data_IF_754527388388
#
_entry.id   IF_754527388388
#
_cell.length_a   1.000
_cell.length_b   1.000
_cell.length_c   1.000
_cell.angle_alpha   90.00
_cell.angle_beta   90.00
_cell.angle_gamma   90.00
#
_symmetry.space_group_name_H-M   'P 1'
#
loop_
_entity.id
_entity.type
_entity.pdbx_description
1 polymer ?
#
# COMPACT_ATOMS: atom_id res chain seq x y z
N UNK A 1 15.71 -6.17 18.10
CA UNK A 1 15.57 -4.87 17.74
C UNK A 1 14.06 -4.70 17.70
N UNK A 2 13.49 -3.65 17.69
CA UNK A 2 12.24 -2.80 17.46
C UNK A 2 12.25 -2.08 15.90
N UNK A 3 10.89 -2.58 15.44
CA UNK A 3 11.25 -2.24 13.82
C UNK A 3 9.49 -1.86 14.17
N UNK A 4 9.33 -0.28 13.44
CA UNK A 4 8.39 0.39 12.84
C UNK A 4 7.56 0.70 11.51
N UNK A 5 6.90 0.01 11.38
CA UNK A 5 6.46 0.15 10.06
C UNK A 5 5.17 1.27 9.91
N UNK A 6 5.31 2.23 8.56
CA UNK A 6 4.27 2.96 8.52
C UNK A 6 3.45 3.12 7.46
N UNK A 7 3.40 1.77 7.02
CA UNK A 7 2.23 1.47 6.15
C UNK A 7 1.10 1.50 6.81
N UNK A 8 -0.27 1.23 5.83
CA UNK A 8 -1.48 0.64 6.35
C UNK A 8 -1.26 -0.53 7.03
N UNK A 9 -2.09 -1.23 8.15
CA UNK A 9 -2.00 -2.22 8.56
C UNK A 9 -1.96 -2.86 7.99
N UNK A 10 -2.90 -3.10 7.05
CA UNK A 10 -3.03 -4.30 6.13
C UNK A 10 -1.85 -4.54 5.08
N UNK A 11 -1.41 -3.76 4.59
CA UNK A 11 0.04 -4.37 4.02
C UNK A 11 1.27 -4.50 5.01
N UNK A 12 1.27 -4.37 6.31
CA UNK A 12 2.09 -4.24 7.22
C UNK A 12 2.29 -5.63 8.17
N UNK A 13 0.58 -6.11 8.16
CA UNK A 13 0.56 -7.26 9.67
C UNK A 13 1.46 -8.45 8.64
N UNK A 14 1.91 -8.75 7.83
CA UNK A 14 2.67 -10.26 7.07
C UNK A 14 4.05 -10.30 7.22
N UNK A 15 4.19 -8.70 6.88
CA UNK A 15 5.49 -8.18 7.43
C UNK A 15 6.08 -7.85 9.27
N UNK A 16 5.31 -7.32 9.85
CA UNK A 16 5.32 -7.63 10.80
C UNK A 16 4.98 -9.33 11.42
N UNK A 17 4.32 -10.22 11.24
CA UNK A 17 4.95 -11.18 11.49
C UNK A 17 5.63 -11.85 11.08
N UNK A 18 6.02 -11.86 10.44
CA UNK A 18 7.50 -12.24 9.76
C UNK A 18 8.44 -12.05 10.44
N UNK A 19 8.85 -10.34 10.68
CA UNK A 19 9.77 -10.02 11.91
C UNK A 19 9.33 -10.48 13.08
N UNK A 20 8.55 -10.68 13.74
CA UNK A 20 7.85 -11.07 14.94
C UNK A 20 8.58 -12.37 15.07
N UNK A 21 8.11 -13.43 14.03
CA UNK A 21 8.83 -14.73 14.44
C UNK A 21 10.94 -14.74 14.02
N UNK A 22 10.91 -13.76 13.69
CA UNK A 22 12.26 -13.87 13.36
C UNK A 22 12.96 -12.82 14.75
N UNK A 23 12.07 -12.82 16.05
CA UNK A 23 12.51 -12.51 17.29
C UNK A 23 12.73 -10.85 17.35
N UNK A 24 11.96 -10.03 16.30
CA UNK A 24 11.96 -8.72 16.64
C UNK A 24 10.97 -8.26 17.05
N UNK A 25 10.98 -6.72 17.86
CA UNK A 25 10.02 -6.53 18.30
C UNK A 25 9.23 -5.63 17.26
N UNK A 26 7.92 -5.27 16.84
CA UNK A 26 6.95 -4.61 15.55
C UNK A 26 5.98 -3.70 16.58
N UNK A 27 6.16 -2.49 15.59
CA UNK A 27 4.66 -1.47 15.91
C UNK A 27 4.53 -1.55 14.27
N UNK A 28 3.32 -0.54 14.33
CA UNK A 28 2.69 -0.57 13.15
C UNK A 28 2.10 0.95 13.00
N UNK A 29 2.46 2.00 12.61
CA UNK A 29 1.57 3.15 12.74
C UNK A 29 1.54 3.95 11.40
N UNK A 30 0.64 3.59 10.90
CA UNK A 30 -0.14 3.81 9.12
C UNK A 30 0.19 5.52 9.47
N UNK A 31 0.82 6.20 8.73
CA UNK A 31 0.91 7.21 8.52
C UNK A 31 -0.31 8.14 7.59
N UNK A 32 -0.51 7.01 6.85
CA UNK A 32 -1.56 7.03 5.92
C UNK A 32 -3.03 6.20 6.06
N UNK A 33 -3.85 6.97 6.63
CA UNK A 33 -5.04 6.05 7.10
C UNK A 33 -6.10 5.77 6.05
N UNK A 34 -6.76 4.44 5.79
CA UNK A 34 -7.42 4.06 4.42
C UNK A 34 -8.67 4.40 4.91
N UNK A 35 -9.64 5.52 4.20
CA UNK A 35 -10.93 5.59 4.93
C UNK A 35 -12.27 5.55 3.47
N UNK A 36 -12.62 4.25 4.13
CA UNK A 36 -13.64 4.42 3.02
C UNK A 36 -14.72 5.36 2.14
N UNK A 37 -14.44 5.55 0.89
CA UNK A 37 -15.19 6.44 -0.19
C UNK A 37 -17.05 5.94 -0.37
N UNK A 38 -18.12 6.23 -0.04
CA UNK A 38 -19.20 5.69 -0.45
C UNK A 38 -19.12 5.78 -1.79
N UNK A 39 -19.71 4.82 -2.53
CA UNK A 39 -19.96 4.48 -4.03
C UNK A 39 -21.07 3.76 -4.43
N UNK A 40 -21.82 4.19 -5.63
CA UNK A 40 -23.20 3.40 -6.21
C UNK A 40 -22.83 1.37 -6.38
N UNK A 41 -23.43 0.62 -5.47
CA UNK A 41 -23.62 -0.87 -5.81
C UNK A 41 -22.81 -0.82 -7.45
N UNK A 42 -21.98 -1.99 -7.45
CA UNK A 42 -21.83 -2.32 -8.28
C UNK A 42 -22.37 -3.38 -9.34
N UNK A 43 -22.80 -3.29 -10.38
CA UNK A 43 -23.45 -4.53 -11.06
C UNK A 43 -22.42 -5.17 -11.77
N UNK A 44 -21.78 -6.57 -11.44
CA UNK A 44 -20.88 -7.02 -11.61
C UNK A 44 -20.87 -8.07 -13.20
N UNK A 45 -22.44 -8.06 -13.87
CA UNK A 45 -22.65 -8.88 -14.80
C UNK A 45 -22.04 -7.58 -15.78
N UNK A 46 -22.32 -6.91 -15.89
CA UNK A 46 -22.02 -5.39 -17.29
C UNK A 46 -20.16 -5.58 -17.13
N UNK A 47 -19.47 -6.19 -16.92
CA UNK A 47 -17.95 -6.45 -16.75
C UNK A 47 -17.30 -7.48 -16.80
N UNK A 48 -16.80 -7.96 -17.58
CA UNK A 48 -15.49 -9.20 -18.35
C UNK A 48 -14.82 -9.43 -17.09
N UNK A 49 -14.02 -8.22 -16.49
CA UNK A 49 -12.75 -8.56 -15.35
C UNK A 49 -12.67 -7.42 -14.57
N UNK A 50 -12.74 -7.43 -13.42
CA UNK A 50 -12.19 -6.27 -12.23
C UNK A 50 -10.92 -6.31 -11.82
N UNK A 51 -10.50 -5.55 -11.69
CA UNK A 51 -8.94 -4.79 -11.60
C UNK A 51 -8.87 -4.40 -10.70
N UNK A 52 -7.69 -4.84 -9.46
CA UNK A 52 -7.50 -4.17 -8.20
C UNK A 52 -5.83 -4.16 -8.36
N UNK A 53 -5.49 -3.01 -8.13
CA UNK A 53 -3.88 -2.03 -7.70
C UNK A 53 -3.78 -2.55 -6.27
N UNK A 54 -4.55 -2.64 -5.15
CA UNK A 54 -4.54 -2.21 -3.77
C UNK A 54 -5.46 -2.93 -3.34
N UNK A 55 -4.70 -3.91 -2.26
CA UNK A 55 -5.71 -4.55 -1.40
C UNK A 55 -6.66 -3.86 -0.64
N UNK A 56 -6.38 -2.69 -0.54
CA UNK A 56 -7.26 -1.43 0.20
C UNK A 56 -8.69 -1.89 -0.76
N UNK A 57 -8.44 -1.36 -2.04
CA UNK A 57 -9.61 -1.57 -2.94
C UNK A 57 -10.66 -2.51 -2.52
N UNK A 58 -10.32 -3.89 -2.37
CA UNK A 58 -10.76 -5.33 -2.25
C UNK A 58 -11.86 -5.03 -0.51
N UNK A 59 -10.87 -4.54 0.51
CA UNK A 59 -11.14 -4.63 1.78
C UNK A 59 -12.54 -3.04 1.83
N UNK A 60 -12.31 -2.40 0.97
CA UNK A 60 -13.63 -1.37 0.89
C UNK A 60 -14.65 -1.44 0.35
N UNK A 61 -14.56 -2.73 -0.60
CA UNK A 61 -15.57 -3.17 -1.28
C UNK A 61 -16.92 -3.47 -0.25
N UNK A 62 -17.81 -3.51 -0.05
CA UNK A 62 -19.28 -3.97 0.66
C UNK A 62 -20.13 -4.81 0.49
N UNK A 63 -19.92 -5.02 -0.69
CA UNK A 63 -20.98 -6.16 -1.32
C UNK A 63 -20.47 -7.64 -1.64
N UNK A 64 -21.46 -8.49 -2.00
CA UNK A 64 -20.98 -9.90 -1.98
C UNK A 64 -20.56 -9.45 -3.44
N UNK A 65 -19.41 -10.56 -4.20
CA UNK A 65 -18.83 -11.07 -4.88
C UNK A 65 -19.43 -12.15 -5.88
N UNK A 66 -19.57 -12.03 -7.03
CA UNK A 66 -20.04 -12.94 -7.78
C UNK A 66 -18.78 -14.03 -7.91
N UNK A 67 -19.04 -15.30 -7.59
CA UNK A 67 -18.08 -16.09 -7.98
C UNK A 67 -16.66 -16.14 -9.21
N UNK A 68 -17.56 -16.55 -10.50
CA UNK A 68 -16.93 -15.90 -11.60
C UNK A 68 -16.66 -14.88 -12.15
N UNK A 69 -16.19 -14.04 -11.66
CA UNK A 69 -16.18 -12.84 -12.74
C UNK A 69 -14.06 -13.09 -12.28
N UNK A 70 -13.33 -12.61 -13.60
CA UNK A 70 -12.23 -12.53 -13.26
C UNK A 70 -11.48 -11.38 -12.78
N UNK A 71 -10.67 -11.68 -11.72
CA UNK A 71 -9.91 -10.71 -11.04
C UNK A 71 -8.23 -10.49 -11.18
N UNK A 72 -7.71 -9.57 -12.10
CA UNK A 72 -6.73 -9.20 -12.15
C UNK A 72 -6.01 -8.62 -10.76
N UNK A 73 -4.98 -8.61 -9.93
CA UNK A 73 -4.38 -8.51 -8.89
C UNK A 73 -3.23 -8.06 -9.47
N UNK A 74 -2.75 -6.90 -8.89
CA UNK A 74 -1.32 -5.99 -8.95
C UNK A 74 0.16 -7.19 -8.33
N UNK A 75 -0.16 -7.63 -7.39
CA UNK A 75 0.71 -9.00 -6.33
C UNK A 75 -0.04 -9.35 -5.72
N UNK A 76 0.72 -10.50 -4.99
CA UNK A 76 -0.21 -11.85 -3.98
C UNK A 76 -0.85 -11.02 -3.11
N UNK A 77 -0.32 -9.79 -2.55
CA UNK A 77 -1.14 -9.25 -1.46
C UNK A 77 -2.61 -9.22 -1.24
N UNK A 78 -2.79 -8.11 -2.53
CA UNK A 78 -3.86 -7.86 -3.32
C UNK A 78 -4.89 -9.32 -3.47
N UNK A 79 -3.87 -10.29 -4.32
CA UNK A 79 -5.05 -11.52 -5.13
C UNK A 79 -5.19 -12.25 -3.23
N UNK A 80 -4.51 -12.70 -2.16
CA UNK A 80 -4.68 -12.93 -1.32
C UNK A 80 -6.21 -12.73 -0.80
N UNK A 81 -6.41 -11.14 -0.80
CA UNK A 81 -7.37 -10.34 0.11
C UNK A 81 -8.53 -10.57 -1.26
N UNK A 82 -8.48 -10.53 -2.30
CA UNK A 82 -9.38 -10.99 -3.38
C UNK A 82 -10.30 -12.55 -3.19
N UNK A 83 -9.40 -12.99 -2.86
CA UNK A 83 -9.59 -14.79 -2.74
C UNK A 83 -10.46 -14.92 -1.54
N UNK A 84 -9.94 -13.95 -0.23
CA UNK A 84 -10.69 -14.03 0.84
C UNK A 84 -11.92 -13.13 0.60
N UNK A 85 -12.21 -12.70 -0.03
CA UNK A 85 -13.76 -11.45 -0.49
C UNK A 85 -14.56 -12.12 -1.04
N UNK A 86 -13.94 -13.73 -1.58
CA UNK A 86 -15.07 -14.69 -2.55
C UNK A 86 -14.65 -14.61 -4.56
N UNK A 87 -13.83 -13.90 -4.62
CA UNK A 87 -13.58 -14.02 -5.96
C UNK A 87 -12.40 -15.52 -6.12
N UNK A 88 -12.98 -16.15 -7.53
CA UNK A 88 -12.42 -17.63 -7.35
C UNK A 88 -10.98 -17.89 -8.16
N UNK A 89 -11.54 -16.66 -9.60
CA UNK A 89 -10.72 -16.34 -10.46
C UNK A 89 -9.83 -15.19 -11.19
N UNK A 90 -9.22 -15.97 -9.59
CA UNK A 90 -7.50 -14.73 -9.19
C UNK A 90 -6.28 -14.47 -10.44
N UNK A 91 -6.25 -13.75 -11.10
CA UNK A 91 -5.02 -13.73 -12.15
C UNK A 91 -3.85 -12.84 -10.83
N UNK A 92 -2.85 -13.59 -10.74
CA UNK A 92 -1.90 -12.19 -10.29
C UNK A 92 -1.04 -12.01 -11.01
N UNK A 93 -0.78 -10.46 -10.95
CA UNK A 93 0.77 -9.92 -11.81
C UNK A 93 1.81 -9.65 -10.95
N UNK A 94 2.73 -9.47 -11.77
CA UNK A 94 4.35 -10.11 -10.86
C UNK A 94 4.76 -8.75 -9.49
N UNK A 95 3.76 -8.14 -8.98
CA UNK A 95 3.72 -7.14 -7.72
C UNK A 95 3.80 -5.58 -8.32
N UNK A 96 4.17 -5.17 -9.44
CA UNK A 96 3.87 -4.09 -10.34
C UNK A 96 3.26 -3.75 -11.57
N UNK A 97 3.02 -2.20 -11.78
CA UNK A 97 2.11 -1.59 -12.67
C UNK A 97 2.13 -2.48 -13.97
N UNK A 98 3.33 -2.38 -14.59
CA UNK A 98 3.95 -2.82 -15.84
C UNK A 98 3.55 -4.07 -15.97
N UNK A 99 3.51 -5.22 -15.24
CA UNK A 99 3.32 -6.38 -15.41
C UNK A 99 1.54 -6.39 -15.55
N UNK A 100 1.02 -5.48 -14.39
CA UNK A 100 -0.43 -5.92 -14.31
C UNK A 100 -1.10 -5.66 -15.85
N UNK A 101 -0.42 -4.15 -16.61
CA UNK A 101 -0.67 -3.81 -17.94
C UNK A 101 -0.29 -4.72 -18.22
N UNK A 102 0.80 -5.71 -18.69
CA UNK A 102 0.75 -6.71 -19.95
C UNK A 102 -0.41 -7.98 -19.80
N UNK A 103 -0.43 -8.15 -18.64
CA UNK A 103 -0.89 -9.77 -18.64
C UNK A 103 -2.51 -9.04 -18.76
N UNK A 104 -2.73 -7.96 -18.07
CA UNK A 104 -4.40 -7.69 -18.90
C UNK A 104 -4.64 -7.68 -20.41
N UNK A 105 -3.67 -6.92 -20.92
CA UNK A 105 -3.24 -7.17 -22.69
C UNK A 105 -3.34 -8.49 -23.02
N UNK A 106 -2.70 -9.59 -22.58
CA UNK A 106 -2.39 -11.02 -22.75
C UNK A 106 -4.02 -11.79 -22.78
N UNK A 107 -4.46 -11.31 -21.78
CA UNK A 107 -5.55 -12.28 -21.01
C UNK A 107 -7.00 -11.80 -21.61
N UNK A 108 -6.91 -10.26 -21.82
CA UNK A 108 -8.51 -10.01 -21.93
C UNK A 108 -8.80 -10.00 -23.34
N UNK A 109 -9.98 -10.13 -23.83
CA UNK A 109 -9.97 -9.98 -25.70
C UNK A 109 -11.05 -8.44 -25.28
N UNK A 110 -10.93 -7.46 -26.39
CA UNK A 110 -11.58 -6.05 -26.30
C UNK A 110 -13.04 -6.72 -26.27
N UNK A 111 -13.56 -7.28 -26.77
CA UNK A 111 -14.59 -7.82 -27.43
C UNK A 111 -15.21 -8.66 -26.30
N UNK A 112 -14.62 -9.08 -24.98
CA UNK A 112 -15.64 -9.46 -24.22
C UNK A 112 -16.20 -8.56 -23.12
N UNK A 113 -16.21 -7.42 -23.18
CA UNK A 113 -16.50 -6.62 -22.71
C UNK A 113 -16.10 -5.42 -21.61
N UNK A 114 -16.72 -4.84 -21.08
CA UNK A 114 -16.39 -3.24 -20.11
C UNK A 114 -15.31 -4.22 -18.92
N UNK A 115 -14.15 -3.19 -18.67
CA UNK A 115 -13.05 -3.65 -17.50
C UNK A 115 -13.59 -2.40 -16.65
N UNK A 116 -13.88 -2.68 -15.21
CA UNK A 116 -13.74 -2.59 -13.76
C UNK A 116 -12.85 -2.15 -13.48
N UNK A 117 -12.18 -1.11 -12.58
CA UNK A 117 -10.85 -0.75 -12.24
C UNK A 117 -11.57 0.07 -11.05
N UNK A 118 -11.62 -0.99 -9.87
CA UNK A 118 -11.84 -0.18 -8.38
C UNK A 118 -10.43 0.36 -7.69
N UNK A 119 -10.51 1.32 -7.26
CA UNK A 119 -9.16 1.83 -7.16
C UNK A 119 -9.68 3.21 -5.82
N UNK A 120 -8.44 3.29 -5.20
CA UNK A 120 -8.27 4.43 -4.39
C UNK A 120 -8.39 5.92 -4.85
N UNK A 121 -8.82 7.04 -4.50
CA UNK A 121 -8.70 8.13 -5.10
C UNK A 121 -7.18 8.39 -5.64
N UNK A 122 -5.72 8.44 -4.86
CA UNK A 122 -4.55 8.84 -5.08
C UNK A 122 -4.62 7.24 -6.26
N UNK A 123 -3.63 7.21 -7.13
CA UNK A 123 -2.97 6.78 -8.16
C UNK A 123 -1.85 6.88 -8.43
N UNK A 124 -0.74 6.38 -8.38
CA UNK A 124 0.47 6.55 -9.03
C UNK A 124 0.62 6.19 -10.19
N UNK A 125 0.20 5.42 -10.82
CA UNK A 125 -0.41 5.39 -12.79
C UNK A 125 -2.03 5.36 -12.87
N UNK A 126 -1.82 6.10 -14.03
CA UNK A 126 -3.74 5.90 -14.95
C UNK A 126 -3.09 4.96 -15.46
N UNK A 127 -3.85 3.60 -14.82
CA UNK A 127 -4.03 2.39 -15.79
C UNK A 127 -5.63 2.55 -16.32
N UNK A 128 -6.81 3.24 -15.94
CA UNK A 128 -7.41 3.64 -16.75
C UNK A 128 -7.29 4.36 -18.38
N UNK A 129 -6.56 5.13 -17.97
CA UNK A 129 -6.45 5.91 -19.25
C UNK A 129 -4.94 5.04 -20.23
N UNK A 130 -4.28 4.65 -19.52
CA UNK A 130 -3.46 3.54 -20.61
C UNK A 130 -4.10 2.45 -21.56
N UNK A 131 -4.90 1.47 -20.45
CA UNK A 131 -6.27 0.59 -20.95
C UNK A 131 -6.78 1.39 -22.22
N UNK A 132 -7.67 2.37 -21.68
CA UNK A 132 -8.20 2.98 -22.94
C UNK A 132 -7.41 3.37 -24.51
N UNK A 133 -5.98 4.06 -23.77
CA UNK A 133 -5.59 4.12 -25.20
C UNK A 133 -5.22 3.02 -25.89
N UNK A 134 -4.79 1.77 -25.12
CA UNK A 134 -5.03 0.23 -25.86
C UNK A 134 -6.48 -0.14 -26.32
N UNK A 135 -7.63 0.51 -26.39
CA UNK A 135 -9.13 0.48 -27.18
C UNK A 135 -9.52 -0.36 -26.05
N UNK A 136 -9.41 -0.83 -24.72
CA UNK A 136 -10.51 -1.05 -23.98
C UNK A 136 -11.05 -0.20 -23.11
N UNK A 137 -12.16 -0.80 -23.19
CA UNK A 137 -13.37 -0.31 -22.76
C UNK A 137 -13.18 -0.37 -20.59
N UNK A 138 -13.11 0.78 -19.93
CA UNK A 138 -12.78 0.76 -18.72
C UNK A 138 -13.76 1.87 -18.17
N UNK A 139 -14.29 1.63 -16.76
CA UNK A 139 -15.56 2.30 -15.68
C UNK A 139 -14.24 1.61 -14.86
N UNK A 140 -14.05 3.29 -14.10
CA UNK A 140 -13.64 3.28 -12.72
C UNK A 140 -14.46 3.44 -11.66
N UNK A 141 -14.14 3.16 -10.24
CA UNK A 141 -14.68 3.36 -9.33
C UNK A 141 -14.10 3.90 -8.25
N UNK A 142 -13.52 4.68 -7.29
CA UNK A 142 -13.18 5.13 -6.02
C UNK A 142 -13.90 4.90 -5.39
N UNK A 143 -13.29 3.96 -4.19
CA UNK A 143 -14.01 3.37 -3.05
C UNK A 143 -13.52 3.36 -1.89
N UNK A 144 -11.96 4.16 -1.66
CA UNK A 144 -11.49 4.41 -0.63
C UNK A 144 -10.74 6.08 -1.32
N UNK A 145 -10.33 6.32 -0.23
CA UNK A 145 -8.82 7.39 0.32
C UNK A 145 -8.19 7.17 0.96
N UNK A 146 -6.77 7.89 1.09
CA UNK A 146 -6.14 7.86 2.25
C UNK A 146 -6.08 9.16 2.56
N UNK A 147 -6.12 9.45 4.27
CA UNK A 147 -5.71 10.37 4.86
C UNK A 147 -4.62 10.37 6.17
N UNK A 148 -4.15 11.73 6.04
CA UNK A 148 -2.61 11.64 6.66
C UNK A 148 -3.71 11.41 8.32
N UNK A 149 -2.48 10.57 9.21
CA UNK A 149 -2.80 10.74 11.01
C UNK A 149 -2.36 11.46 11.40
N UNK A 150 -3.08 12.69 12.15
CA UNK A 150 -2.58 13.70 12.51
C UNK A 150 -1.32 14.06 13.59
N UNK A 151 -1.80 13.11 14.00
CA UNK A 151 -0.25 13.00 15.17
C UNK A 151 -0.32 11.44 15.51
N UNK A 152 0.95 11.49 16.11
CA UNK A 152 1.76 10.21 16.83
C UNK A 152 0.71 9.49 17.92
N UNK A 153 0.34 8.22 17.48
CA UNK A 153 -0.58 7.58 18.76
C UNK A 153 0.39 7.61 20.36
N UNK A 154 -0.21 7.65 21.33
CA UNK A 154 0.87 7.55 22.76
C UNK A 154 1.44 6.52 22.95
N UNK A 155 0.95 5.13 21.95
CA UNK A 155 2.13 4.12 22.45
C UNK A 155 3.37 4.14 21.65
N UNK A 156 3.47 4.78 20.26
CA UNK A 156 3.95 5.38 19.85
C UNK A 156 5.35 6.44 20.49
N UNK A 157 4.50 7.63 20.90
CA UNK A 157 4.87 8.16 21.57
C UNK A 157 6.13 7.66 22.63
N UNK A 158 5.79 7.24 23.73
CA UNK A 158 6.34 6.41 24.15
C UNK A 158 7.09 5.97 24.21
N UNK A 159 6.80 4.68 23.20
CA UNK A 159 8.19 4.25 22.43
C UNK A 159 9.32 5.26 21.90
N UNK A 160 9.02 6.83 21.37
CA UNK A 160 10.03 7.66 20.27
C UNK A 160 10.62 7.93 21.97
N UNK A 161 10.42 8.82 22.52
CA UNK A 161 10.64 9.05 24.27
C UNK A 161 11.91 8.00 24.94
N UNK A 162 11.56 6.78 24.78
CA UNK A 162 12.10 5.79 25.90
C UNK A 162 12.91 5.20 24.52
N UNK A 163 13.36 5.75 23.53
CA UNK A 163 14.60 5.33 22.51
C UNK A 163 14.40 4.14 21.88
N UNK A 164 12.76 3.61 22.01
CA UNK A 164 12.59 2.06 21.94
C UNK A 164 12.98 1.41 20.58
N UNK A 165 12.41 2.53 19.71
CA UNK A 165 12.25 1.98 18.25
C UNK A 165 14.39 2.13 17.67
N UNK A 166 14.46 1.28 17.09
CA UNK A 166 15.75 1.13 16.34
C UNK A 166 15.76 1.34 14.92
N UNK A 167 14.69 0.75 13.85
CA UNK A 167 14.10 1.33 12.48
C UNK A 167 12.78 1.48 12.73
N UNK A 168 12.89 2.24 11.16
CA UNK A 168 11.70 2.70 10.67
C UNK A 168 11.78 2.82 9.37
N UNK A 169 10.82 1.75 8.37
CA UNK A 169 10.52 1.87 7.41
C UNK A 169 9.55 2.60 6.35
N UNK A 170 9.83 3.24 5.51
CA UNK A 170 9.07 4.40 4.93
C UNK A 170 9.25 3.95 3.03
N UNK A 171 7.74 4.13 2.92
CA UNK A 171 7.87 3.41 1.38
C UNK A 171 7.00 4.35 0.16
N UNK A 172 6.74 5.55 0.81
CA UNK A 172 6.00 6.53 0.24
C UNK A 172 6.56 8.01 0.25
N UNK A 173 6.88 8.40 -0.78
CA UNK A 173 7.56 10.03 -0.95
C UNK A 173 6.39 10.54 0.16
N UNK A 174 4.61 10.30 -0.43
CA UNK A 174 3.36 10.97 0.34
C UNK A 174 3.36 10.93 1.79
N UNK A 175 4.05 9.14 2.17
CA UNK A 175 4.23 8.91 4.10
C UNK A 175 5.03 9.55 4.12
N UNK A 176 6.70 9.85 3.90
CA UNK A 176 7.47 10.55 4.36
C UNK A 176 7.01 12.35 4.77
N UNK A 177 6.65 12.95 3.70
CA UNK A 177 6.18 14.20 3.95
C UNK A 177 5.11 14.09 4.86
N UNK A 178 4.46 13.41 5.04
CA UNK A 178 3.50 13.57 6.12
C UNK A 178 4.17 12.75 7.53
N UNK A 179 5.18 12.17 7.78
CA UNK A 179 5.67 11.73 8.82
C UNK A 179 6.96 13.14 8.88
N UNK A 180 7.39 13.85 8.02
CA UNK A 180 8.37 14.43 8.69
C UNK A 180 7.48 15.36 9.06
N UNK A 181 6.23 15.70 8.63
CA UNK A 181 5.36 17.14 9.28
C UNK A 181 4.86 16.59 10.57
N UNK A 182 4.74 15.28 10.85
CA UNK A 182 4.36 14.97 12.30
C UNK A 182 5.38 15.25 13.41
N UNK A 183 7.22 14.87 12.73
CA UNK A 183 7.83 15.06 13.29
C UNK A 183 8.26 16.55 13.81
N UNK A 184 8.08 17.31 13.15
CA UNK A 184 8.71 18.87 13.42
C UNK A 184 7.22 19.54 13.70
N UNK A 185 6.08 19.42 13.55
CA UNK A 185 4.95 19.65 14.68
C UNK A 185 5.06 19.19 15.89
N UNK A 186 5.38 18.32 16.37
CA UNK A 186 5.57 17.08 17.75
C UNK A 186 7.06 17.82 18.36
N UNK A 187 7.94 18.68 17.55
CA UNK A 187 9.20 19.10 17.81
C UNK A 187 10.07 17.92 18.26
N UNK A 188 9.88 16.74 17.77
CA UNK A 188 10.84 14.92 18.13
C UNK A 188 11.69 14.62 17.27
N UNK A 189 12.53 16.00 16.79
CA UNK A 189 13.57 15.72 15.68
C UNK A 189 15.06 14.95 16.10
N UNK A 190 14.97 15.35 17.63
CA UNK A 190 16.17 14.70 18.50
C UNK A 190 15.89 13.19 18.99
N UNK A 191 14.30 13.00 18.52
CA UNK A 191 14.33 11.38 19.32
C UNK A 191 15.02 10.51 18.01
N UNK A 192 15.02 11.16 17.00
CA UNK A 192 15.54 9.94 15.78
C UNK A 192 17.07 9.94 15.16
N UNK A 193 17.57 10.58 16.22
CA UNK A 193 19.38 10.47 16.24
C UNK A 193 19.92 8.76 16.04
N UNK A 194 19.20 7.77 17.16
CA UNK A 194 19.46 6.55 17.26
C UNK A 194 19.02 6.00 16.54
N UNK A 195 17.76 5.95 15.61
CA UNK A 195 17.09 5.61 14.99
C UNK A 195 17.44 5.01 13.40
N UNK A 196 17.50 3.81 12.90
CA UNK A 196 18.29 3.99 11.39
C UNK A 196 16.97 3.82 10.48
N UNK A 197 16.89 4.72 8.97
CA UNK A 197 15.91 4.99 7.96
C UNK A 197 16.22 4.16 7.18
N UNK A 198 15.04 3.47 6.59
CA UNK A 198 14.83 3.03 5.17
C UNK A 198 14.01 3.05 4.73
N UNK A 199 14.52 3.64 3.21
CA UNK A 199 13.38 4.35 2.60
C UNK A 199 13.44 3.63 0.92
N UNK A 200 12.16 3.64 0.49
CA UNK A 200 12.25 2.98 -0.95
C UNK A 200 12.75 3.51 -2.11
N UNK A 201 13.49 4.31 -2.05
CA UNK A 201 13.76 5.65 -2.81
C UNK A 201 14.64 6.48 -2.71
N UNK A 202 15.17 7.48 -3.22
CA UNK A 202 15.85 8.97 -3.00
C UNK A 202 14.50 9.76 -2.80
N UNK A 203 13.58 9.75 -3.48
CA UNK A 203 11.99 10.34 -3.44
C UNK A 203 11.75 10.25 -2.53
N UNK A 204 11.66 8.95 -1.97
CA UNK A 204 11.26 8.81 -0.23
C UNK A 204 11.95 9.61 1.02
N UNK A 205 13.16 9.70 0.75
CA UNK A 205 13.97 10.23 1.12
C UNK A 205 14.11 11.76 1.68
N UNK A 206 14.00 12.46 0.25
CA UNK A 206 14.30 13.88 0.68
C UNK A 206 13.61 14.84 1.41
N UNK A 207 11.85 14.59 1.57
CA UNK A 207 11.29 14.68 2.65
C UNK A 207 11.68 14.55 4.38
N UNK A 208 12.83 13.67 4.29
CA UNK A 208 13.41 13.40 5.88
C UNK A 208 14.94 13.66 5.77
N UNK A 209 15.85 14.47 4.91
CA UNK A 209 16.71 14.70 5.11
C UNK A 209 17.31 15.96 6.06
N UNK A 210 15.98 16.60 6.60
CA UNK A 210 16.69 17.56 7.63
C UNK A 210 16.42 17.15 8.83
N UNK A 211 16.00 15.75 8.84
CA UNK A 211 16.04 15.22 10.55
C UNK A 211 17.33 14.30 10.37
N UNK A 212 17.91 14.24 11.40
CA UNK A 212 18.97 13.89 11.74
C UNK A 212 19.06 12.04 12.07
N UNK A 213 19.40 11.34 11.16
CA UNK A 213 19.36 9.70 11.67
C UNK A 213 20.77 8.91 12.12
N UNK A 214 20.64 8.02 12.55
CA UNK A 214 21.55 7.04 13.11
C UNK A 214 22.58 6.83 11.80
N UNK A 215 21.68 6.25 10.62
CA UNK A 215 21.94 5.60 9.08
C UNK A 215 20.72 5.83 8.90
N UNK A 216 21.02 5.60 7.17
CA UNK A 216 20.49 6.04 5.90
C UNK A 216 20.29 5.07 5.22
N UNK A 217 19.43 3.90 4.44
CA UNK A 217 19.72 2.65 3.92
C UNK A 217 18.37 2.90 2.52
N UNK A 218 18.67 3.05 1.45
CA UNK A 218 17.80 2.50 0.09
C UNK A 218 17.49 1.00 0.41
N UNK A 219 15.93 0.73 0.11
CA UNK A 219 16.00 -0.84 0.09
C UNK A 219 14.83 -0.68 -1.26
N UNK A 220 14.28 -2.24 -1.26
CA UNK A 220 13.33 -2.91 -2.79
C UNK A 220 11.87 -3.91 -1.72
N UNK A 221 11.21 -3.42 -2.25
CA UNK A 221 10.00 -4.16 -1.69
C UNK A 221 9.97 -5.70 -1.52
N UNK A 222 10.21 -6.30 -0.54
CA UNK A 222 10.48 -7.81 -0.34
C UNK A 222 11.74 -8.10 0.13
N UNK A 223 12.44 -7.09 0.55
CA UNK A 223 13.90 -7.39 0.98
C UNK A 223 14.33 -6.33 1.85
N UNK A 224 12.71 -6.35 2.86
CA UNK A 224 13.25 -5.53 4.13
C UNK A 224 14.01 -5.96 4.98
N UNK A 225 14.33 -7.55 5.01
CA UNK A 225 15.06 -8.28 6.16
C UNK A 225 16.40 -8.53 5.95
N UNK A 226 16.86 -7.95 4.88
CA UNK A 226 18.46 -7.83 4.02
C UNK A 226 18.94 -6.53 4.85
N UNK A 227 17.86 -5.68 4.67
CA UNK A 227 18.44 -3.93 5.30
C UNK A 227 18.13 -4.09 7.14
N UNK A 228 18.40 -4.79 7.74
CA UNK A 228 18.41 -4.86 9.12
C UNK A 228 19.48 -4.16 9.89
N UNK A 229 20.63 -4.90 8.97
CA UNK A 229 22.21 -4.09 9.30
C UNK A 229 22.48 -3.21 8.94
#
# INVERSE_FOLDING_TARGET
MHILFTRPETESIYLAQKFARLGHQVSIFPILQVQKKKYSPINFAKYASVIFTSANAILSLDQVIPSKIRCFCVGEVTAQQAKRKGFSDVVVAGGNYQQLKEIILQKVNKEDGKLLYVRGEFISHDLEQDLRRESFAVDSIINYTTIPSLDFDSHILEKLNKKLIDIIFIYSKKSAEHFAKLIFNNNLQGHFSSVRLRCLSENVLMPLQKIQWNEIKLFSPGNEEFCLD
#
